data_IF_418035392395
#
_entry.id   IF_418035392395
#
_cell.length_a   1.000
_cell.length_b   1.000
_cell.length_c   1.000
_cell.angle_alpha   90.00
_cell.angle_beta   90.00
_cell.angle_gamma   90.00
#
_symmetry.space_group_name_H-M   'P 1'
#
loop_
_entity.id
_entity.type
_entity.pdbx_description
1 polymer ?
#
# COMPACT_ATOMS: atom_id res chain seq x y z
N UNK A 1 5.22 12.77 -23.62
CA UNK A 1 5.75 11.58 -22.62
C UNK A 1 4.83 11.86 -20.99
N UNK A 2 3.92 10.94 -20.72
CA UNK A 2 3.44 11.29 -19.74
C UNK A 2 3.98 10.86 -18.40
N UNK A 3 3.78 12.13 -17.58
CA UNK A 3 4.32 12.29 -16.01
C UNK A 3 3.98 11.24 -15.43
N UNK A 4 2.92 10.07 -15.73
CA UNK A 4 2.53 8.65 -14.69
C UNK A 4 4.50 8.07 -15.13
N UNK A 5 5.27 7.62 -15.69
CA UNK A 5 6.14 7.23 -15.78
C UNK A 5 7.06 7.33 -15.04
N UNK A 6 7.55 8.71 -14.77
CA UNK A 6 8.47 9.21 -13.80
C UNK A 6 7.93 9.40 -12.33
N UNK A 7 6.75 9.20 -12.12
CA UNK A 7 6.71 8.87 -10.54
C UNK A 7 7.05 7.82 -9.96
N UNK A 8 6.69 6.64 -10.98
CA UNK A 8 6.84 4.87 -10.92
C UNK A 8 8.83 4.71 -11.17
N UNK A 9 9.39 5.63 -11.56
CA UNK A 9 11.03 5.06 -11.83
C UNK A 9 11.67 5.68 -10.68
N UNK A 10 11.24 6.51 -9.78
CA UNK A 10 11.89 7.87 -8.94
C UNK A 10 11.85 7.23 -8.15
N UNK A 11 10.19 7.00 -7.49
CA UNK A 11 9.95 5.95 -6.30
C UNK A 11 10.35 4.98 -6.16
N UNK A 12 10.55 3.92 -7.41
CA UNK A 12 11.14 2.88 -7.01
C UNK A 12 12.82 2.77 -6.59
N UNK A 13 13.60 3.51 -7.18
CA UNK A 13 14.89 3.77 -6.91
C UNK A 13 15.07 4.04 -5.04
N UNK A 14 14.39 4.68 -4.66
CA UNK A 14 14.41 4.87 -3.02
C UNK A 14 13.89 3.73 -2.56
N UNK A 15 12.54 3.20 -3.00
CA UNK A 15 11.83 1.87 -2.33
C UNK A 15 12.57 0.47 -2.41
N UNK A 16 13.68 0.68 -3.56
CA UNK A 16 14.70 -0.58 -3.72
C UNK A 16 15.30 0.06 -2.14
N UNK A 17 16.22 1.21 -1.69
CA UNK A 17 16.99 0.85 -0.60
C UNK A 17 16.17 0.44 1.21
N UNK A 18 14.53 0.26 1.04
CA UNK A 18 14.50 -0.16 1.66
C UNK A 18 13.88 -1.92 1.64
N UNK A 19 14.45 -2.31 0.63
CA UNK A 19 13.91 -3.59 0.12
C UNK A 19 15.21 -4.97 1.09
N UNK A 20 15.11 -5.80 1.91
CA UNK A 20 16.23 -6.37 2.37
C UNK A 20 16.99 -6.70 1.72
N UNK A 21 18.56 -7.32 2.44
CA UNK A 21 19.64 -7.36 1.67
C UNK A 21 19.70 -8.59 0.25
N UNK A 22 19.86 -8.46 -0.37
CA UNK A 22 19.75 -9.57 -1.53
C UNK A 22 18.03 -9.88 -2.04
N UNK A 23 17.28 -9.08 -1.45
CA UNK A 23 15.55 -9.31 -2.94
C UNK A 23 15.48 -8.28 -3.30
N UNK A 24 15.26 -8.62 -4.83
CA UNK A 24 14.69 -7.54 -5.81
C UNK A 24 13.15 -7.13 -5.88
N UNK A 25 13.10 -5.85 -5.84
CA UNK A 25 11.09 -5.61 -5.73
C UNK A 25 10.80 -6.06 -7.48
N UNK A 26 9.83 -6.46 -7.07
CA UNK A 26 9.34 -6.64 -8.36
C UNK A 26 7.89 -5.94 -8.74
N UNK A 27 7.50 -5.23 -7.36
CA UNK A 27 5.69 -4.59 -7.22
C UNK A 27 5.80 -3.26 -6.36
N UNK A 28 5.14 -2.38 -6.46
CA UNK A 28 5.50 -1.50 -5.70
C UNK A 28 3.66 -1.02 -5.89
N UNK A 29 2.96 -0.57 -4.60
CA UNK A 29 1.43 0.25 -4.65
C UNK A 29 1.65 1.43 -3.68
N UNK A 30 0.62 1.90 -3.99
CA UNK A 30 0.35 3.25 -3.23
C UNK A 30 -1.13 2.82 -2.51
N UNK A 31 -1.04 2.66 -0.87
CA UNK A 31 -1.72 2.54 -0.41
C UNK A 31 -2.55 3.81 0.61
N UNK A 32 -3.66 4.17 1.44
CA UNK A 32 -3.67 5.45 1.79
C UNK A 32 -4.83 5.17 3.21
N UNK A 33 -4.30 5.25 4.10
CA UNK A 33 -5.16 5.13 5.07
C UNK A 33 -6.33 6.47 5.42
N UNK A 34 -7.05 5.71 6.32
CA UNK A 34 -8.55 6.52 6.41
C UNK A 34 -9.69 6.23 6.38
N UNK A 35 -10.84 6.59 6.88
CA UNK A 35 -12.15 6.88 6.58
C UNK A 35 -12.39 6.71 4.74
N UNK A 36 -13.48 6.15 4.27
CA UNK A 36 -13.68 5.80 3.09
C UNK A 36 -13.84 7.12 2.40
N UNK A 37 -13.69 7.68 1.42
CA UNK A 37 -13.48 8.62 0.87
C UNK A 37 -14.99 9.28 0.10
N UNK A 38 -15.96 8.47 0.05
CA UNK A 38 -17.14 8.57 0.34
C UNK A 38 -17.37 9.88 1.06
N UNK A 39 -16.73 10.40 2.21
CA UNK A 39 -17.41 11.16 3.61
C UNK A 39 -16.27 12.86 2.85
N UNK A 40 -15.53 13.00 2.45
CA UNK A 40 -15.29 13.91 1.85
C UNK A 40 -15.91 14.71 0.90
N UNK A 41 -16.82 14.66 0.55
CA UNK A 41 -17.86 15.78 -0.27
C UNK A 41 -17.65 16.72 0.15
N UNK A 42 -17.83 17.11 1.29
CA UNK A 42 -17.95 18.46 2.11
C UNK A 42 -16.43 18.85 1.99
N UNK A 43 -15.90 20.48 1.31
CA UNK A 43 -14.57 20.97 0.82
C UNK A 43 -13.88 21.13 2.85
N UNK A 44 -14.32 21.19 3.78
CA UNK A 44 -14.02 21.32 5.04
C UNK A 44 -13.37 20.01 5.46
N UNK A 45 -13.89 19.16 4.79
CA UNK A 45 -13.77 17.47 5.63
C UNK A 45 -12.63 16.77 4.80
N UNK A 46 -13.15 17.35 3.58
CA UNK A 46 -11.47 17.23 2.51
C UNK A 46 -10.39 17.58 3.08
N UNK A 47 -10.61 18.55 3.60
CA UNK A 47 -9.18 19.85 4.55
C UNK A 47 -9.02 18.93 5.67
N UNK A 48 -9.85 18.80 6.24
CA UNK A 48 -9.25 18.04 7.54
C UNK A 48 -8.73 16.49 7.34
N UNK A 49 -9.61 15.45 6.43
CA UNK A 49 -8.78 14.42 5.91
C UNK A 49 -7.29 14.29 5.05
N UNK A 50 -7.09 15.41 5.17
CA UNK A 50 -5.49 15.58 4.62
C UNK A 50 -4.65 15.26 5.50
N UNK A 51 -4.71 16.01 6.92
CA UNK A 51 -4.07 15.75 8.15
C UNK A 51 -4.55 14.14 8.93
N UNK A 52 -5.58 13.34 8.64
CA UNK A 52 -6.11 12.24 8.88
C UNK A 52 -5.47 10.72 8.27
N UNK A 53 -5.15 11.26 6.72
CA UNK A 53 -4.58 10.58 6.47
C UNK A 53 -3.26 10.02 6.32
N UNK A 54 -2.59 8.73 6.37
CA UNK A 54 -1.62 8.87 6.08
C UNK A 54 -1.03 7.64 4.95
N UNK A 55 0.22 7.58 4.40
CA UNK A 55 0.48 7.53 2.68
C UNK A 55 1.28 6.03 2.93
N UNK A 56 1.24 5.31 2.46
CA UNK A 56 2.11 3.99 2.68
C UNK A 56 2.25 3.35 0.95
N UNK A 57 3.24 2.77 1.12
CA UNK A 57 3.79 2.40 -0.09
C UNK A 57 3.87 0.84 0.34
N UNK A 58 3.07 0.12 -0.30
CA UNK A 58 3.28 -1.23 0.01
C UNK A 58 4.36 -1.74 -1.12
N UNK A 59 5.53 -2.70 -0.72
CA UNK A 59 6.10 -2.82 -1.76
C UNK A 59 6.16 -4.37 -1.30
N UNK A 60 6.51 -5.26 -2.53
CA UNK A 60 6.34 -7.07 -2.65
C UNK A 60 7.72 -7.22 -3.38
N UNK A 61 8.85 -7.95 -2.78
CA UNK A 61 10.09 -8.03 -3.17
C UNK A 61 9.79 -10.14 -3.56
N UNK A 62 10.85 -10.45 -4.26
CA UNK A 62 10.95 -11.93 -4.25
C UNK A 62 10.40 -12.88 -2.92
N UNK A 63 10.92 -12.57 -1.64
CA UNK A 63 10.41 -13.43 -0.41
C UNK A 63 9.37 -12.37 0.64
N UNK A 64 9.60 -11.30 0.34
CA UNK A 64 8.95 -10.15 1.43
C UNK A 64 8.04 -9.19 0.86
N UNK A 65 7.29 -8.87 1.75
CA UNK A 65 6.35 -7.69 1.84
C UNK A 65 6.79 -6.55 3.00
N UNK A 66 6.86 -5.31 2.21
CA UNK A 66 7.90 -4.42 2.43
C UNK A 66 6.75 -2.90 2.49
N UNK A 67 6.40 -2.40 3.75
CA UNK A 67 5.44 -1.50 4.18
C UNK A 67 6.66 -0.42 4.68
N UNK A 68 6.29 0.59 3.60
CA UNK A 68 7.19 2.07 3.52
C UNK A 68 6.14 3.23 3.94
N UNK A 69 6.12 3.87 4.70
CA UNK A 69 5.53 5.29 4.96
C UNK A 69 5.93 6.06 4.02
N UNK A 70 5.05 6.92 3.34
CA UNK A 70 5.42 8.43 2.69
C UNK A 70 5.04 9.09 3.39
N UNK A 71 6.04 10.38 3.25
CA UNK A 71 5.49 11.57 4.10
C UNK A 71 4.60 12.13 3.14
N UNK A 72 3.57 12.74 4.03
CA UNK A 72 2.01 13.05 3.36
C UNK A 72 2.23 14.73 2.90
N UNK A 73 3.37 15.41 2.59
CA UNK A 73 3.12 16.61 1.52
C UNK A 73 4.41 16.39 0.48
N UNK A 74 5.19 15.77 0.42
CA UNK A 74 5.95 15.57 -0.74
C UNK A 74 5.83 14.65 -1.63
N UNK A 75 4.97 13.41 -0.71
CA UNK A 75 4.76 12.03 -1.44
C UNK A 75 5.68 10.38 -1.86
N UNK A 76 6.84 11.06 -0.93
CA UNK A 76 8.17 10.18 -1.18
C UNK A 76 8.41 9.27 0.46
N UNK A 77 8.83 7.88 -0.13
CA UNK A 77 9.22 7.31 0.67
C UNK A 77 9.82 8.04 1.98
N UNK A 78 9.29 8.14 3.10
CA UNK A 78 9.91 8.19 4.48
C UNK A 78 10.80 7.01 5.46
N UNK A 79 9.86 6.56 5.93
CA UNK A 79 10.10 5.54 7.05
C UNK A 79 9.91 4.00 6.54
N UNK A 80 10.72 3.48 6.70
CA UNK A 80 9.81 1.85 6.63
C UNK A 80 9.60 1.44 8.12
N UNK A 81 8.47 0.65 7.89
CA UNK A 81 7.41 0.38 9.04
C UNK A 81 7.62 -1.28 9.49
N UNK A 82 7.90 -1.82 8.48
CA UNK A 82 7.65 -3.18 8.27
C UNK A 82 8.32 -3.87 7.11
N UNK A 83 9.33 -5.07 7.35
CA UNK A 83 9.49 -5.72 6.43
C UNK A 83 9.07 -7.60 6.69
N UNK A 84 8.25 -7.79 6.39
CA UNK A 84 8.20 -9.35 6.87
C UNK A 84 8.17 -10.55 5.67
N UNK A 85 8.08 -11.87 5.76
CA UNK A 85 8.35 -12.72 4.74
C UNK A 85 6.68 -12.59 4.39
N UNK A 86 6.26 -13.25 2.68
CA UNK A 86 4.96 -13.69 2.77
C UNK A 86 4.02 -13.85 3.41
N UNK A 87 4.41 -15.03 3.67
CA UNK A 87 4.16 -16.45 4.61
C UNK A 87 3.62 -15.50 5.88
N UNK A 88 3.88 -14.86 6.55
CA UNK A 88 4.14 -14.05 7.59
C UNK A 88 2.88 -12.95 7.64
N UNK A 89 2.83 -12.22 6.52
CA UNK A 89 2.50 -10.96 6.12
C UNK A 89 0.30 -11.16 6.58
N UNK A 90 0.22 -10.73 7.45
CA UNK A 90 -0.98 -10.38 8.57
C UNK A 90 -1.81 -9.66 7.23
N UNK A 91 -2.56 -9.97 6.04
CA UNK A 91 -4.10 -9.41 5.27
C UNK A 91 -5.10 -10.09 5.87
N UNK A 92 -5.98 -9.36 5.61
CA UNK A 92 -7.32 -10.04 7.57
C UNK A 92 -8.48 -9.63 6.35
N UNK A 93 -8.32 -8.58 5.54
CA UNK A 93 -9.96 -8.92 4.25
C UNK A 93 -9.40 -8.21 3.44
N UNK A 94 -9.35 -8.13 1.73
CA UNK A 94 -9.54 -7.45 0.62
C UNK A 94 -9.91 -7.58 -0.03
N UNK A 95 -11.15 -6.40 -0.71
CA UNK A 95 -11.97 -5.96 -1.35
C UNK A 95 -11.79 -4.86 -2.44
N UNK A 96 -11.79 -5.52 -3.56
CA UNK A 96 -11.73 -4.69 -5.01
C UNK A 96 -12.58 -4.14 -5.10
N UNK A 97 -12.19 -2.96 -5.60
CA UNK A 97 -13.60 -2.21 -5.97
C UNK A 97 -13.23 -1.51 -6.95
N UNK A 98 -14.29 -0.60 -7.76
CA UNK A 98 -13.81 -0.13 -9.04
C UNK A 98 -12.68 1.30 -9.11
N UNK A 99 -13.23 1.81 -8.11
CA UNK A 99 -12.62 3.14 -7.88
C UNK A 99 -11.27 3.13 -6.84
N UNK A 100 -12.06 2.33 -5.59
CA UNK A 100 -10.99 2.42 -4.44
C UNK A 100 -11.23 1.29 -3.73
N UNK A 101 -9.69 -0.10 -3.81
CA UNK A 101 -10.24 -0.99 -3.35
C UNK A 101 -9.64 -0.94 -1.80
N UNK A 102 -10.43 -1.34 -1.23
CA UNK A 102 -9.92 -1.53 0.61
C UNK A 102 -8.95 -2.96 0.65
N UNK A 103 -7.95 -2.73 1.88
CA UNK A 103 -7.38 -3.95 2.21
C UNK A 103 -7.30 -3.51 3.35
N UNK A 104 -7.45 -4.73 4.26
CA UNK A 104 -7.05 -4.49 6.01
C UNK A 104 -6.16 -5.06 6.38
N UNK A 105 -4.66 -4.24 6.60
CA UNK A 105 -3.50 -5.43 6.87
C UNK A 105 -3.27 -4.77 8.77
N UNK A 106 -3.39 -5.77 9.16
CA UNK A 106 -2.55 -6.05 10.88
C UNK A 106 -1.04 -5.23 10.80
N UNK A 107 -1.03 -4.24 10.92
CA UNK A 107 0.60 -3.34 11.61
C UNK A 107 0.97 -3.86 12.31
N UNK A 108 2.19 -4.34 11.97
CA UNK A 108 2.92 -4.83 13.30
C UNK A 108 3.22 -3.89 14.55
N UNK A 109 3.31 -2.34 14.59
CA UNK A 109 3.80 -1.33 15.71
C UNK A 109 2.18 -1.04 16.13
N UNK A 110 1.04 -1.27 15.40
CA UNK A 110 -0.47 -0.84 16.38
C UNK A 110 -1.05 -2.82 16.88
N UNK A 111 -0.93 -3.39 15.90
CA UNK A 111 -1.54 -5.15 16.32
C UNK A 111 -2.99 -4.69 15.78
N UNK A 112 -3.26 -3.92 15.34
CA UNK A 112 -4.61 -3.75 14.76
C UNK A 112 -4.71 -3.82 13.43
N UNK A 113 -5.84 -4.21 12.76
CA UNK A 113 -6.38 -4.11 11.35
C UNK A 113 -6.42 -2.77 11.18
N UNK A 114 -5.36 -1.66 10.24
CA UNK A 114 -5.17 -0.94 10.15
C UNK A 114 -5.83 -0.81 8.25
N UNK A 115 -7.02 -0.08 7.97
CA UNK A 115 -7.72 -0.14 6.45
C UNK A 115 -6.80 0.62 5.96
N UNK A 116 -6.42 0.33 4.45
CA UNK A 116 -5.18 0.59 3.33
C UNK A 116 -6.29 0.86 2.38
N UNK A 117 -6.36 1.86 2.11
CA UNK A 117 -7.65 2.26 0.58
C UNK A 117 -6.45 2.26 -0.61
N UNK A 118 -6.38 1.59 -1.62
CA UNK A 118 -5.44 1.68 -2.91
C UNK A 118 -6.59 1.85 -4.19
N UNK A 119 -5.75 3.46 -4.51
CA UNK A 119 -6.53 4.12 -5.63
C UNK A 119 -6.99 2.97 -6.78
N UNK A 120 -7.56 2.94 -7.81
CA UNK A 120 -7.98 2.31 -9.16
C UNK A 120 -5.89 2.27 -9.85
N UNK A 121 -4.99 3.36 -9.87
CA UNK A 121 -4.11 4.12 -10.74
C UNK A 121 -3.05 2.38 -10.40
N UNK A 122 -3.40 1.48 -8.83
CA UNK A 122 -2.64 1.26 -8.62
C UNK A 122 -3.32 -0.47 -8.77
N UNK A 123 -4.36 -0.70 -9.67
CA UNK A 123 -5.10 -2.10 -9.29
C UNK A 123 -4.22 -2.88 -9.63
N UNK A 124 -3.50 -3.17 -10.71
CA UNK A 124 -2.79 -3.85 -11.53
C UNK A 124 -1.77 -4.23 -10.77
N UNK A 125 -1.19 -3.82 -10.32
CA UNK A 125 -0.15 -4.24 -9.33
C UNK A 125 -1.28 -5.03 -7.91
N UNK A 126 -1.95 -4.38 -7.18
CA UNK A 126 -2.86 -4.96 -6.21
C UNK A 126 -3.44 -6.20 -6.59
N UNK A 127 -3.77 -6.51 -8.13
CA UNK A 127 -4.69 -7.64 -8.75
C UNK A 127 -3.16 -9.26 -8.56
N UNK A 128 -2.46 -8.18 -9.03
CA UNK A 128 -0.55 -8.79 -9.09
C UNK A 128 -0.26 -9.16 -7.48
N UNK A 129 -0.15 -8.51 -7.05
CA UNK A 129 -0.20 -8.63 -5.33
C UNK A 129 -1.48 -9.72 -4.28
N UNK A 130 -2.60 -9.72 -4.65
CA UNK A 130 -3.32 -11.07 -4.36
C UNK A 130 -3.06 -12.03 -4.78
N UNK A 131 -2.73 -12.48 -6.11
CA UNK A 131 -2.63 -13.27 -6.62
C UNK A 131 -1.19 -14.44 -6.47
N UNK A 132 -0.73 -13.63 -5.24
CA UNK A 132 0.48 -14.40 -4.72
C UNK A 132 0.62 -14.05 -3.54
N UNK A 133 -0.49 -13.89 -2.67
CA UNK A 133 -0.62 -13.91 -1.21
C UNK A 133 -1.18 -15.83 -1.20
N UNK A 134 -0.53 -16.33 -0.45
CA UNK A 134 -1.32 -17.68 0.03
C UNK A 134 -2.49 -17.84 0.64
N UNK A 135 -2.99 -17.14 1.51
CA UNK A 135 -3.92 -16.56 2.31
C UNK A 135 -5.45 -15.93 1.82
N UNK A 136 -5.28 -15.58 0.60
CA UNK A 136 -6.13 -15.30 -0.11
C UNK A 136 -6.97 -16.65 -1.08
N UNK A 137 -6.19 -17.36 -1.14
CA UNK A 137 -6.22 -18.68 -1.80
C UNK A 137 -7.68 -19.82 -1.07
N UNK A 138 -7.32 -19.31 0.86
CA UNK A 138 -8.64 -20.16 1.06
C UNK A 138 -10.10 -19.42 1.24
N UNK A 139 -10.24 -18.09 0.77
CA UNK A 139 -11.54 -17.55 1.17
C UNK A 139 -11.98 -18.00 -0.58
N UNK A 140 -11.67 -18.59 -1.20
CA UNK A 140 -12.14 -18.60 -2.96
C UNK A 140 -12.63 -19.88 -2.64
N UNK A 141 -12.50 -21.00 -1.61
CA UNK A 141 -13.01 -22.41 -1.86
C UNK A 141 -14.31 -22.55 -1.61
#
# INVERSE_FOLDING_TARGET
>A
MSRRRSLRSTGTVKLAEFAPPGEQMQLACQAITGPSPWVDDPPYVRFAMLFVRGYYFVVLTNTSVVIVEADKWTGRPANLVCAEHFSTAMFSEMKINPLWSKVYYRMPHTGAPERLNVHRRWREELDALVSRLPQLANLAA
#
